data_IF_100347874561
#
_entry.id   IF_100347874561
#
_cell.length_a   1.000
_cell.length_b   1.000
_cell.length_c   1.000
_cell.angle_alpha   90.00
_cell.angle_beta   90.00
_cell.angle_gamma   90.00
#
_symmetry.space_group_name_H-M   'P 1'
#
loop_
_entity.id
_entity.type
_entity.pdbx_description
1 polymer ?
#
# COMPACT_ATOMS: atom_id res chain seq x y z
N UNK A 1 8.06 -36.42 11.53
CA UNK A 1 6.69 -35.60 10.91
C UNK A 1 7.19 -34.91 9.90
N UNK A 2 6.70 -35.57 8.86
CA UNK A 2 7.67 -34.64 7.54
C UNK A 2 6.84 -33.55 6.94
N UNK A 3 7.03 -32.57 6.70
CA UNK A 3 6.54 -31.64 6.60
C UNK A 3 6.16 -31.60 5.20
N UNK A 4 4.95 -31.80 4.63
CA UNK A 4 4.32 -31.85 3.57
C UNK A 4 4.21 -30.68 2.62
N UNK A 5 5.04 -30.50 1.75
CA UNK A 5 5.09 -29.51 1.08
C UNK A 5 3.59 -29.02 0.10
N UNK A 6 3.34 -28.55 0.04
CA UNK A 6 1.87 -28.06 -0.40
C UNK A 6 2.15 -26.94 -1.86
N UNK A 7 2.57 -27.24 -2.98
CA UNK A 7 2.12 -26.38 -3.88
C UNK A 7 0.97 -25.66 -4.24
N UNK A 8 0.73 -24.27 -4.47
CA UNK A 8 -0.17 -23.69 -4.55
C UNK A 8 -0.31 -22.99 -5.83
N UNK A 9 -1.24 -22.88 -6.74
CA UNK A 9 -1.15 -22.01 -8.03
C UNK A 9 -1.80 -20.75 -7.90
N UNK A 10 -1.62 -19.38 -7.76
CA UNK A 10 -2.28 -18.29 -7.90
C UNK A 10 -2.00 -17.39 -9.25
N UNK A 11 -3.18 -17.16 -9.81
CA UNK A 11 -3.05 -16.18 -10.77
C UNK A 11 -1.65 -15.50 -10.70
N UNK A 12 -1.24 -15.51 -11.96
CA UNK A 12 0.21 -14.30 -12.09
C UNK A 12 -0.07 -13.13 -12.63
N UNK A 13 -1.03 -12.16 -11.89
CA UNK A 13 -1.53 -10.74 -12.10
C UNK A 13 0.12 -9.87 -12.78
N UNK A 14 -0.36 -8.85 -13.52
CA UNK A 14 0.56 -7.68 -13.70
C UNK A 14 1.28 -7.11 -12.58
N UNK A 15 2.59 -6.93 -12.44
CA UNK A 15 3.05 -6.01 -11.41
C UNK A 15 2.36 -4.55 -10.96
N UNK A 16 1.89 -3.98 -9.88
CA UNK A 16 1.56 -2.84 -9.78
C UNK A 16 1.81 -1.35 -10.89
N UNK A 17 2.99 -1.33 -10.87
CA UNK A 17 3.44 -0.35 -11.85
C UNK A 17 2.90 -0.85 -13.61
N UNK A 18 2.35 -1.97 -13.86
CA UNK A 18 1.94 -2.30 -14.83
C UNK A 18 0.52 -2.30 -15.18
N UNK A 19 -0.36 -2.30 -14.22
CA UNK A 19 -1.53 -2.76 -13.63
C UNK A 19 -1.52 -0.77 -13.92
N UNK A 20 -1.19 0.05 -13.40
CA UNK A 20 -1.45 1.58 -13.30
C UNK A 20 -1.14 2.36 -14.43
N UNK A 21 -0.34 1.62 -15.56
CA UNK A 21 -0.22 2.27 -17.02
C UNK A 21 -1.24 2.06 -17.30
N UNK A 22 -2.09 1.02 -17.27
CA UNK A 22 -3.56 0.81 -17.78
C UNK A 22 -4.59 2.33 -18.01
N UNK A 23 -4.75 3.19 -16.64
CA UNK A 23 -4.83 4.09 -16.05
C UNK A 23 -6.64 4.20 -16.15
N UNK A 24 -6.89 2.60 -16.08
CA UNK A 24 -7.98 2.11 -15.88
C UNK A 24 -8.57 1.55 -14.30
N UNK A 25 -9.25 2.52 -13.39
CA UNK A 25 -9.82 1.76 -12.09
C UNK A 25 -10.72 0.77 -12.41
N UNK A 26 -11.46 0.82 -13.32
CA UNK A 26 -12.30 -0.59 -13.02
C UNK A 26 -11.65 -1.76 -13.30
N UNK A 27 -10.46 -1.85 -14.27
CA UNK A 27 -9.65 -3.06 -14.31
C UNK A 27 -9.05 -3.30 -13.08
N UNK A 28 -8.44 -2.23 -12.62
CA UNK A 28 -7.83 -2.78 -11.06
C UNK A 28 -9.07 -3.23 -9.82
N UNK A 29 -9.92 -3.11 -9.89
CA UNK A 29 -11.21 -3.52 -8.78
C UNK A 29 -11.05 -4.78 -9.80
N UNK A 30 -11.59 -4.93 -10.66
CA UNK A 30 -11.47 -6.28 -11.07
C UNK A 30 -10.51 -7.45 -10.68
N UNK A 31 -9.28 -6.70 -10.86
CA UNK A 31 -7.95 -7.80 -10.48
C UNK A 31 -7.77 -7.65 -8.76
N UNK A 32 -8.59 -7.07 -8.28
CA UNK A 32 -8.99 -6.91 -6.78
C UNK A 32 -9.81 -8.15 -5.87
N UNK A 33 -10.92 -8.26 -7.19
CA UNK A 33 -11.97 -9.04 -7.15
C UNK A 33 -11.53 -10.66 -7.06
N UNK A 34 -10.54 -10.62 -7.96
CA UNK A 34 -9.88 -11.97 -8.42
C UNK A 34 -8.81 -12.30 -7.29
N UNK A 35 -8.41 -11.49 -6.86
CA UNK A 35 -7.40 -11.93 -5.35
C UNK A 35 -8.30 -12.01 -4.41
N UNK A 36 -9.37 -11.05 -4.25
CA UNK A 36 -10.57 -11.31 -3.20
C UNK A 36 -10.99 -13.15 -3.41
N UNK A 37 -10.84 -13.72 -4.60
CA UNK A 37 -11.31 -14.94 -4.57
C UNK A 37 -10.39 -15.54 -4.23
N UNK A 38 -9.26 -15.72 -4.64
CA UNK A 38 -8.02 -16.52 -4.56
C UNK A 38 -7.90 -16.33 -2.97
N UNK A 39 -8.06 -15.11 -1.91
CA UNK A 39 -7.93 -15.45 -1.05
C UNK A 39 -8.56 -15.94 -0.22
N UNK A 40 -10.07 -16.24 -0.42
CA UNK A 40 -11.15 -16.91 0.21
C UNK A 40 -10.46 -18.40 0.07
N UNK A 41 -10.41 -19.17 -1.22
CA UNK A 41 -9.76 -20.25 -1.40
C UNK A 41 -8.47 -20.49 -0.68
N UNK A 42 -7.68 -19.66 -0.64
CA UNK A 42 -6.45 -20.15 0.02
C UNK A 42 -6.74 -19.94 1.99
N UNK A 43 -7.73 -19.59 2.46
CA UNK A 43 -8.23 -19.18 3.92
C UNK A 43 -7.04 -18.23 4.17
N UNK A 44 -6.89 -17.48 3.36
CA UNK A 44 -6.18 -15.79 3.53
C UNK A 44 -7.33 -14.30 3.89
N UNK A 45 -7.10 -13.98 5.33
CA UNK A 45 -8.00 -12.66 5.49
C UNK A 45 -7.63 -11.61 5.03
N UNK A 46 -5.97 -11.05 5.48
CA UNK A 46 -5.42 -9.93 5.21
C UNK A 46 -4.14 -10.09 4.25
N UNK A 47 -4.74 -9.63 3.03
CA UNK A 47 -3.68 -9.05 1.92
C UNK A 47 -2.88 -8.48 2.06
N UNK A 48 -1.39 -8.27 2.30
CA UNK A 48 -0.02 -7.44 2.70
C UNK A 48 -0.02 -6.36 1.59
N UNK A 49 -0.95 -5.93 0.80
CA UNK A 49 -0.98 -4.97 -0.03
C UNK A 49 -2.27 -4.03 -0.30
N UNK A 50 -2.86 -3.23 -1.32
CA UNK A 50 -1.44 -2.78 -2.65
C UNK A 50 -0.06 -2.17 -1.72
N UNK A 51 1.03 -2.09 -2.25
CA UNK A 51 2.45 -1.08 -1.83
C UNK A 51 2.14 0.07 -3.21
N UNK A 52 2.44 1.30 -2.00
CA UNK A 52 1.44 2.42 -2.63
C UNK A 52 2.55 3.78 -2.54
N UNK A 53 4.12 3.21 -2.25
CA UNK A 53 4.63 4.25 -1.98
C UNK A 53 5.68 4.63 -3.45
N UNK A 54 5.67 6.28 -3.28
CA UNK A 54 6.19 7.41 -4.90
C UNK A 54 7.40 6.38 -5.68
N UNK A 55 7.51 6.18 -6.90
CA UNK A 55 8.31 5.75 -7.45
C UNK A 55 9.36 6.81 -7.94
N UNK A 56 10.07 7.27 -6.68
CA UNK A 56 11.34 8.45 -6.93
C UNK A 56 12.59 8.33 -7.56
N UNK A 57 13.20 7.04 -6.89
CA UNK A 57 14.38 6.75 -7.38
C UNK A 57 14.23 5.43 -8.68
N UNK A 58 14.63 5.51 -9.85
CA UNK A 58 14.68 3.98 -10.33
C UNK A 58 15.64 2.94 -10.02
N UNK A 59 16.10 3.40 -9.49
CA UNK A 59 17.21 2.06 -8.41
C UNK A 59 16.36 1.68 -7.49
N UNK A 60 15.19 2.00 -7.23
CA UNK A 60 14.40 1.62 -6.04
C UNK A 60 14.13 0.07 -6.53
N UNK A 61 14.69 -1.50 -5.40
CA UNK A 61 14.58 -2.66 -5.56
C UNK A 61 12.66 -3.02 -5.52
N UNK A 62 11.60 -1.97 -5.10
CA UNK A 62 10.34 -2.39 -4.81
C UNK A 62 9.80 -1.40 -6.05
N UNK A 63 10.50 -1.07 -6.89
CA UNK A 63 9.24 -0.06 -7.46
C UNK A 63 8.58 -0.56 -8.47
N UNK A 64 8.72 -2.21 -8.43
CA UNK A 64 7.83 -3.21 -9.66
C UNK A 64 6.32 -3.07 -8.82
N UNK A 65 6.16 -3.03 -7.39
CA UNK A 65 5.12 -3.19 -6.97
C UNK A 65 4.32 -1.90 -6.53
N UNK A 66 5.30 -0.60 -6.73
CA UNK A 66 4.36 0.82 -6.71
C UNK A 66 3.88 0.94 -8.10
N UNK A 67 2.68 1.94 -7.63
CA UNK A 67 1.93 2.13 -9.10
C UNK A 67 2.21 3.22 -10.16
N UNK A 68 2.98 4.30 -9.65
CA UNK A 68 3.22 5.23 -10.36
C UNK A 68 4.15 6.13 -8.81
N UNK A 69 5.09 7.19 -9.70
CA UNK A 69 5.34 8.38 -9.37
C UNK A 69 4.50 9.85 -8.74
N UNK A 70 3.55 9.54 -9.63
CA UNK A 70 2.23 10.11 -9.27
C UNK A 70 1.42 10.33 -7.92
N UNK A 71 1.28 10.78 -6.93
CA UNK A 71 0.36 10.63 -5.97
C UNK A 71 -0.46 10.22 -6.36
N UNK A 72 -1.63 10.88 -7.19
CA UNK A 72 -3.04 11.12 -7.77
C UNK A 72 -3.25 9.71 -7.95
N UNK A 73 -2.49 9.11 -9.39
CA UNK A 73 -2.55 7.58 -10.07
C UNK A 73 -2.62 6.46 -8.85
N UNK A 74 -1.18 7.07 -8.24
CA UNK A 74 -1.17 5.87 -6.76
C UNK A 74 -2.49 5.93 -5.89
N UNK A 75 -2.71 7.05 -5.83
CA UNK A 75 -3.96 6.97 -4.78
C UNK A 75 -5.64 6.31 -5.68
N UNK A 76 -5.66 6.63 -6.89
CA UNK A 76 -6.76 6.22 -7.39
C UNK A 76 -6.48 4.95 -8.08
N UNK A 77 -5.64 4.23 -8.25
CA UNK A 77 -5.16 2.64 -8.12
C UNK A 77 -5.32 1.86 -7.45
N UNK A 78 -4.75 2.82 -6.19
CA UNK A 78 -4.54 1.74 -4.82
C UNK A 78 -5.99 1.53 -4.20
N UNK A 79 -6.83 2.79 -4.82
CA UNK A 79 -8.16 2.69 -3.75
C UNK A 79 -8.94 1.55 -4.40
N UNK A 80 -9.43 1.73 -5.96
CA UNK A 80 -9.78 1.22 -7.22
C UNK A 80 -9.61 -0.64 -6.76
N UNK A 81 -8.23 -1.21 -6.34
CA UNK A 81 -7.81 -2.29 -6.17
C UNK A 81 -8.49 -2.73 -4.54
N UNK A 82 -8.25 -2.09 -3.52
CA UNK A 82 -8.52 -2.03 -2.35
C UNK A 82 -10.34 -2.37 -2.44
N UNK A 83 -10.65 -1.84 -2.81
CA UNK A 83 -12.61 -1.31 -3.03
C UNK A 83 -12.92 -3.06 -3.87
N UNK A 84 -11.87 -3.32 -4.90
CA UNK A 84 -12.31 -4.88 -5.27
C UNK A 84 -11.59 -5.92 -4.56
N UNK A 85 -10.86 -5.82 -3.50
CA UNK A 85 -10.57 -6.95 -2.94
C UNK A 85 -11.38 -6.81 -1.58
N UNK A 86 -11.70 -6.00 -0.86
CA UNK A 86 -12.61 -6.10 0.32
C UNK A 86 -14.47 -5.91 -0.16
N UNK A 87 -14.35 -6.43 -1.81
CA UNK A 87 -16.16 -6.59 -2.42
C UNK A 87 -16.39 -8.09 -1.64
N UNK A 88 -15.42 -8.73 -1.32
CA UNK A 88 -15.94 -9.82 -0.37
C UNK A 88 -15.66 -9.69 1.00
N UNK A 89 -16.73 -10.30 1.90
CA UNK A 89 -16.55 -10.22 3.41
C UNK A 89 -15.73 -11.06 3.82
N UNK A 90 -14.97 -10.37 5.03
CA UNK A 90 -13.95 -10.90 5.60
C UNK A 90 -12.25 -10.80 5.20
N UNK A 91 -12.60 -10.19 3.76
CA UNK A 91 -11.49 -10.01 2.99
C UNK A 91 -10.61 -8.69 3.02
N UNK A 92 -9.76 -8.58 3.62
CA UNK A 92 -8.87 -7.11 4.27
C UNK A 92 -7.93 -6.76 3.07
N UNK A 93 -7.29 -5.59 3.55
CA UNK A 93 -6.15 -5.20 2.97
C UNK A 93 -5.11 -4.56 3.87
N UNK A 94 -4.06 -4.63 3.54
CA UNK A 94 -2.87 -3.56 4.22
C UNK A 94 -2.13 -2.88 3.25
N UNK A 95 -2.94 -1.56 3.38
CA UNK A 95 -2.06 -0.58 2.32
C UNK A 95 -0.49 -0.49 2.87
N UNK A 96 0.20 -0.14 1.85
CA UNK A 96 1.62 -0.05 2.38
C UNK A 96 2.74 0.99 1.39
N UNK A 97 3.91 0.98 2.17
CA UNK A 97 4.61 1.29 3.40
C UNK A 97 4.42 3.10 4.36
N UNK A 98 3.55 3.37 4.79
CA UNK A 98 3.21 4.11 5.46
C UNK A 98 4.36 4.43 6.30
N UNK A 99 5.56 6.03 6.10
CA UNK A 99 5.26 6.45 5.05
C UNK A 99 6.44 6.67 4.43
N UNK A 100 6.80 6.70 3.04
CA UNK A 100 8.11 7.28 2.20
C UNK A 100 8.95 6.22 2.15
N UNK A 101 8.66 4.56 2.20
CA UNK A 101 9.92 4.36 1.77
C UNK A 101 10.25 4.19 0.37
N UNK A 102 10.98 4.81 0.02
CA UNK A 102 11.83 5.14 -1.50
C UNK A 102 13.07 4.73 -1.82
N UNK A 103 13.38 3.65 -1.12
CA UNK A 103 14.38 3.14 -1.23
C UNK A 103 14.82 1.90 -0.90
N UNK A 104 15.53 0.95 -0.93
CA UNK A 104 15.28 -0.24 -0.12
C UNK A 104 16.86 -0.04 0.73
N UNK A 105 17.77 0.32 0.24
CA UNK A 105 19.21 0.27 0.91
C UNK A 105 19.05 0.93 2.35
N UNK A 106 19.32 0.14 2.89
CA UNK A 106 19.90 0.38 4.84
C UNK A 106 18.28 0.95 4.90
N UNK A 107 17.49 0.29 4.36
CA UNK A 107 15.90 1.00 4.76
C UNK A 107 15.29 0.73 6.40
N UNK A 108 16.37 -0.30 7.13
CA UNK A 108 15.92 -0.15 8.57
C UNK A 108 16.36 1.24 9.50
N UNK A 109 17.61 1.98 8.41
CA UNK A 109 18.13 2.74 9.58
C UNK A 109 18.08 3.43 8.47
N UNK A 110 17.53 3.98 7.36
CA UNK A 110 17.21 5.04 6.31
C UNK A 110 16.76 6.05 7.44
N UNK A 111 16.63 7.45 7.00
CA UNK A 111 16.25 8.31 7.46
C UNK A 111 16.00 9.41 6.37
N UNK A 112 14.75 9.53 6.22
CA UNK A 112 14.30 10.26 5.00
C UNK A 112 13.97 11.80 5.72
N UNK A 113 14.60 12.60 5.36
CA UNK A 113 14.97 14.22 5.45
C UNK A 113 13.75 14.88 4.53
N UNK A 114 12.67 15.13 5.14
CA UNK A 114 11.48 16.02 3.73
C UNK A 114 10.85 16.74 4.93
N UNK A 115 10.66 18.00 3.91
CA UNK A 115 9.76 18.96 4.29
C UNK A 115 8.13 18.63 4.71
N UNK A 116 7.64 19.35 5.47
CA UNK A 116 5.61 18.97 6.14
C UNK A 116 4.98 19.13 4.71
N UNK A 117 5.50 20.21 3.78
CA UNK A 117 4.73 20.46 2.67
C UNK A 117 5.28 19.51 1.23
N UNK A 118 6.01 18.68 1.19
CA UNK A 118 6.55 17.70 0.62
C UNK A 118 6.39 16.14 0.77
N UNK A 119 6.26 16.38 2.32
CA UNK A 119 5.61 15.19 2.66
C UNK A 119 4.45 14.92 2.88
N UNK A 120 3.15 15.63 3.08
CA UNK A 120 1.77 15.71 2.69
C UNK A 120 1.25 15.81 1.17
N UNK A 121 1.66 16.86 0.31
CA UNK A 121 1.62 16.76 -0.89
C UNK A 121 1.90 15.58 -1.84
N UNK A 122 3.15 15.29 -1.34
CA UNK A 122 3.53 13.82 -2.52
C UNK A 122 3.61 12.35 -1.82
N UNK A 123 3.93 12.26 -0.79
CA UNK A 123 4.19 10.91 0.13
C UNK A 123 3.39 10.60 0.60
N UNK A 124 2.16 11.93 1.22
CA UNK A 124 1.09 11.02 1.67
C UNK A 124 -0.53 11.30 0.94
N UNK A 125 -0.37 11.92 0.32
CA UNK A 125 -1.30 12.60 -0.52
C UNK A 125 -1.87 10.92 -1.36
N UNK A 126 -1.18 10.44 -1.79
CA UNK A 126 -1.67 8.89 -2.46
C UNK A 126 -2.39 8.23 -1.22
N UNK A 127 -1.86 7.79 0.16
CA UNK A 127 -2.26 7.12 1.25
C UNK A 127 -4.04 8.04 1.18
N UNK A 128 -4.16 9.23 1.19
CA UNK A 128 -4.89 10.44 1.70
C UNK A 128 -6.23 10.01 0.71
N UNK A 129 -6.14 9.85 -0.72
CA UNK A 129 -6.67 9.99 -1.24
C UNK A 129 -7.36 8.18 -1.54
N UNK A 130 -6.43 7.41 -1.01
CA UNK A 130 -7.11 5.84 -0.96
C UNK A 130 -7.93 6.17 0.02
N UNK A 131 -7.43 5.89 1.18
CA UNK A 131 -8.43 6.38 2.75
C UNK A 131 -9.50 6.88 2.41
N UNK A 132 -9.84 7.95 1.85
CA UNK A 132 -10.97 8.45 1.55
C UNK A 132 -12.03 7.70 0.44
N UNK A 133 -11.39 7.13 -0.63
CA UNK A 133 -12.35 6.40 -1.78
C UNK A 133 -12.54 5.09 -0.99
N UNK A 134 -11.78 4.38 -0.36
CA UNK A 134 -11.83 2.86 -0.46
C UNK A 134 -11.80 1.98 1.15
N UNK A 135 -11.53 2.67 2.53
CA UNK A 135 -11.52 2.77 3.10
C UNK A 135 -11.03 1.34 3.71
N UNK A 136 -9.59 1.26 3.78
CA UNK A 136 -8.98 -0.27 3.89
C UNK A 136 -8.76 -0.27 5.37
N UNK A 137 -8.70 -1.69 5.60
CA UNK A 137 -9.57 -2.16 6.82
C UNK A 137 -7.74 -1.82 7.93
N UNK A 138 -6.38 -1.82 6.97
CA UNK A 138 -5.56 -2.13 7.97
C UNK A 138 -4.23 -1.01 7.36
N UNK A 139 -3.58 0.01 7.95
CA UNK A 139 -2.40 0.61 7.58
C UNK A 139 -1.13 -0.21 8.14
N UNK A 140 0.10 -0.66 6.81
CA UNK A 140 1.36 -1.28 7.11
C UNK A 140 2.43 0.18 7.51
N UNK A 141 2.98 0.40 8.30
CA UNK A 141 3.85 1.01 8.91
C UNK A 141 5.14 0.59 8.16
N UNK A 142 6.15 2.16 7.67
CA UNK A 142 7.07 1.80 6.89
C UNK A 142 8.27 1.63 8.28
N UNK A 143 9.74 0.82 7.76
CA UNK A 143 10.65 0.66 8.58
C UNK A 143 11.51 1.59 8.78
N UNK A 144 11.80 2.76 7.44
CA UNK A 144 12.66 3.82 8.08
C UNK A 144 11.78 4.74 9.22
N UNK A 145 12.75 5.97 9.80
CA UNK A 145 12.86 6.94 10.03
C UNK A 145 12.46 8.12 8.49
N UNK A 146 12.04 8.98 9.77
CA UNK A 146 11.09 10.39 9.14
C UNK A 146 11.77 11.49 9.90
N UNK A 147 12.29 12.44 9.12
CA UNK A 147 13.20 13.47 10.17
C UNK A 147 13.49 12.99 11.49
N UNK A 148 14.23 12.02 11.79
CA UNK A 148 14.38 11.62 12.57
C UNK A 148 13.51 10.50 13.64
N UNK A 149 12.34 10.51 13.78
CA UNK A 149 11.20 9.50 14.27
C UNK A 149 11.16 7.92 13.38
N UNK A 150 11.43 7.06 13.58
CA UNK A 150 10.50 5.37 13.27
C UNK A 150 9.21 5.95 12.96
N UNK A 151 8.85 5.75 11.42
CA UNK A 151 7.22 5.62 11.30
C UNK A 151 6.57 5.01 11.99
N UNK A 152 6.68 3.81 12.35
CA UNK A 152 6.02 2.90 13.58
C UNK A 152 5.58 3.90 14.86
N UNK A 153 6.50 4.62 15.59
CA UNK A 153 6.12 5.35 16.54
C UNK A 153 6.36 6.76 16.50
N UNK A 154 5.89 7.56 14.86
CA UNK A 154 6.07 8.48 15.36
C UNK A 154 4.22 9.29 15.34
N UNK A 155 4.22 10.15 16.37
CA UNK A 155 2.77 10.14 16.77
C UNK A 155 1.83 11.24 15.77
N UNK A 156 2.72 12.08 15.37
CA UNK A 156 2.34 13.07 13.83
C UNK A 156 1.75 12.22 13.22
N UNK A 157 2.86 11.93 12.72
CA UNK A 157 2.38 10.90 11.01
C UNK A 157 1.02 9.95 11.83
N UNK A 158 0.73 9.02 12.63
CA UNK A 158 0.34 8.12 12.86
C UNK A 158 -1.07 7.94 13.53
N UNK A 159 -1.40 9.02 14.18
CA UNK A 159 -2.15 9.77 15.21
C UNK A 159 -2.88 10.77 14.59
N UNK A 160 -2.22 12.33 14.49
CA UNK A 160 -2.16 13.13 13.78
C UNK A 160 -2.63 13.39 12.81
N UNK A 161 -2.36 12.90 11.19
CA UNK A 161 -2.45 12.97 10.54
C UNK A 161 -3.50 11.77 10.13
N UNK A 162 -3.05 10.34 9.74
CA UNK A 162 -4.05 9.39 9.79
C UNK A 162 -5.10 8.99 10.26
N UNK A 163 -5.10 9.44 11.51
CA UNK A 163 -6.28 9.20 12.94
C UNK A 163 -6.90 10.54 12.77
N UNK A 164 -6.87 11.59 13.23
CA UNK A 164 -7.56 12.49 13.51
C UNK A 164 -7.72 13.10 12.41
N UNK A 165 -6.90 13.91 11.40
CA UNK A 165 -7.10 14.46 10.00
C UNK A 165 -7.69 13.37 8.89
N UNK A 166 -7.54 12.20 8.58
CA UNK A 166 -7.98 11.70 8.24
C UNK A 166 -9.23 10.49 7.96
N UNK A 167 -9.51 10.56 9.63
CA UNK A 167 -10.31 9.59 10.13
C UNK A 167 -10.12 8.17 10.14
N UNK A 168 -9.01 7.59 10.15
CA UNK A 168 -8.72 6.21 9.89
C UNK A 168 -9.27 5.36 11.29
N UNK A 169 -9.88 4.22 11.45
CA UNK A 169 -10.09 3.79 12.34
C UNK A 169 -9.94 2.08 12.35
N UNK A 170 -9.18 1.78 11.32
CA UNK A 170 -9.00 0.67 11.28
C UNK A 170 -7.55 0.05 12.14
N UNK A 171 -6.63 -1.09 11.77
CA UNK A 171 -5.42 -1.41 12.51
C UNK A 171 -4.39 -1.00 11.82
#
# INVERSE_FOLDING_TARGET
SGSVTRYQYCTALPVASMLAQSWNPELLYQAGELIAAEMELLGVDIWLAPAMNIQRNPLCGRNFEYFSEDPLLTGVCAAALTNGVQSRPGKCVSIKHFAANNQETNRNFHNVHVSERALREIYLRGYEICLKKSKPATVMTALNLINGVHAACDHDLLTDILRREWGFDGI
#
